data_IF_456810987966
#
_entry.id   IF_456810987966
#
_cell.length_a   1.000
_cell.length_b   1.000
_cell.length_c   1.000
_cell.angle_alpha   90.00
_cell.angle_beta   90.00
_cell.angle_gamma   90.00
#
_symmetry.space_group_name_H-M   'P 1'
#
loop_
_entity.id
_entity.type
_entity.pdbx_description
1 polymer ?
#
# COMPACT_ATOMS: atom_id res chain seq x y z
N UNK A 1 -15.54 -21.18 -13.44
CA UNK A 1 -14.73 -20.20 -14.19
C UNK A 1 -13.10 -20.74 -13.88
N UNK A 2 -12.16 -20.59 -14.46
CA UNK A 2 -10.67 -20.53 -14.17
C UNK A 2 -10.00 -19.69 -13.29
N UNK A 3 -9.67 -20.44 -12.31
CA UNK A 3 -8.03 -19.65 -11.25
C UNK A 3 -7.84 -18.64 -12.19
N UNK A 4 -7.20 -17.31 -11.65
CA UNK A 4 -6.42 -16.43 -12.54
C UNK A 4 -4.82 -16.75 -12.45
N UNK A 5 -4.26 -17.04 -11.16
CA UNK A 5 -3.27 -17.20 -11.07
C UNK A 5 -2.76 -18.66 -11.05
N UNK A 6 -3.77 -19.60 -10.83
CA UNK A 6 -2.76 -21.11 -11.03
C UNK A 6 -3.17 -21.45 -12.68
N UNK A 7 -4.61 -20.54 -13.43
CA UNK A 7 -4.70 -21.15 -14.88
C UNK A 7 -5.23 -22.44 -14.92
N UNK A 8 -4.89 -23.55 -14.11
CA UNK A 8 -5.30 -25.07 -14.57
C UNK A 8 -6.65 -25.34 -13.39
N UNK A 9 -6.68 -24.60 -12.46
CA UNK A 9 -7.73 -25.06 -11.57
C UNK A 9 -9.29 -24.61 -12.04
N UNK A 10 -10.35 -25.23 -11.41
CA UNK A 10 -11.55 -24.33 -11.51
C UNK A 10 -11.74 -24.15 -9.99
N UNK A 11 -12.38 -22.92 -10.29
CA UNK A 11 -12.79 -22.19 -9.09
C UNK A 11 -14.22 -22.94 -8.42
N UNK A 12 -14.09 -23.57 -7.07
CA UNK A 12 -15.21 -23.75 -6.27
C UNK A 12 -15.74 -22.83 -5.75
N UNK A 13 -17.39 -22.85 -5.40
CA UNK A 13 -18.20 -22.08 -4.46
C UNK A 13 -18.37 -21.89 -3.21
N UNK A 14 -18.08 -21.24 -2.70
CA UNK A 14 -17.69 -20.80 -1.08
C UNK A 14 -18.37 -19.80 -0.31
N UNK A 15 -18.28 -19.15 0.55
CA UNK A 15 -18.95 -17.92 1.05
C UNK A 15 -17.95 -17.55 2.11
N UNK A 16 -17.36 -15.99 2.17
CA UNK A 16 -16.38 -15.33 3.03
C UNK A 16 -17.19 -15.08 3.66
N UNK A 17 -16.61 -15.64 5.33
CA UNK A 17 -17.14 -14.91 6.93
C UNK A 17 -18.51 -15.34 6.78
N UNK A 18 -19.41 -16.07 5.96
CA UNK A 18 -20.88 -16.08 6.34
C UNK A 18 -21.32 -14.60 5.55
N UNK A 19 -20.57 -13.71 4.93
CA UNK A 19 -21.13 -12.49 4.95
C UNK A 19 -21.50 -12.36 3.37
N UNK A 20 -20.92 -13.31 2.01
CA UNK A 20 -21.58 -13.00 0.76
C UNK A 20 -20.54 -14.40 0.03
N UNK A 21 -21.47 -14.73 -1.06
CA UNK A 21 -20.90 -15.34 -1.89
C UNK A 21 -19.69 -15.67 -2.76
N UNK A 22 -18.54 -16.69 -2.96
CA UNK A 22 -17.61 -16.33 -3.32
C UNK A 22 -17.12 -17.72 -3.90
N UNK A 23 -16.35 -17.44 -4.92
CA UNK A 23 -15.39 -18.60 -5.64
C UNK A 23 -14.29 -18.48 -5.30
N UNK A 24 -13.45 -19.91 -4.54
CA UNK A 24 -12.38 -20.06 -4.03
C UNK A 24 -11.65 -21.00 -4.43
N UNK A 25 -10.10 -20.87 -4.69
CA UNK A 25 -9.03 -22.03 -5.52
C UNK A 25 -8.71 -22.53 -4.22
N UNK A 26 -8.81 -23.74 -4.70
CA UNK A 26 -8.28 -25.16 -3.81
C UNK A 26 -7.01 -25.03 -3.42
N UNK A 27 -6.29 -25.02 -4.74
CA UNK A 27 -4.94 -24.96 -4.53
C UNK A 27 -3.94 -23.65 -4.19
N UNK A 28 -4.40 -22.27 -4.60
CA UNK A 28 -3.64 -21.10 -4.30
C UNK A 28 -4.37 -20.47 -2.82
N UNK A 29 -5.43 -20.96 -2.67
CA UNK A 29 -6.66 -20.57 -1.96
C UNK A 29 -7.31 -18.99 -1.77
N UNK A 30 -6.44 -18.67 -2.95
CA UNK A 30 -7.43 -17.16 -3.65
C UNK A 30 -8.45 -16.88 -3.70
N UNK A 31 -9.50 -16.16 -3.87
CA UNK A 31 -10.92 -15.65 -3.73
C UNK A 31 -11.26 -14.70 -4.52
N UNK A 32 -12.04 -15.04 -5.92
CA UNK A 32 -13.07 -14.50 -6.35
C UNK A 32 -14.33 -13.71 -5.70
N UNK A 33 -14.50 -12.48 -5.62
CA UNK A 33 -15.67 -11.89 -5.22
C UNK A 33 -16.35 -11.15 -6.01
N UNK A 34 -17.57 -11.77 -6.74
CA UNK A 34 -18.89 -11.29 -7.81
C UNK A 34 -18.81 -9.69 -7.28
N UNK A 35 -18.71 -9.23 -8.33
CA UNK A 35 -19.13 -7.04 -7.92
C UNK A 35 -20.90 -7.29 -7.40
N UNK A 36 -21.31 -7.82 -7.92
CA UNK A 36 -22.80 -7.56 -6.60
C UNK A 36 -23.04 -8.62 -5.43
N UNK A 37 -21.94 -9.38 -5.56
CA UNK A 37 -22.04 -9.99 -4.03
C UNK A 37 -21.63 -9.16 -2.74
N UNK A 38 -20.08 -8.38 -3.70
CA UNK A 38 -19.48 -7.09 -3.16
C UNK A 38 -20.57 -6.32 -2.20
N UNK A 39 -20.80 -5.55 -3.57
CA UNK A 39 -21.83 -3.99 -3.65
C UNK A 39 -23.44 -4.36 -2.67
N UNK A 40 -23.60 -5.42 -2.44
CA UNK A 40 -24.94 -5.64 -2.02
C UNK A 40 -24.55 -6.05 -0.24
N UNK A 41 -23.43 -6.35 -0.15
CA UNK A 41 -22.74 -6.52 0.96
C UNK A 41 -22.16 -4.95 2.01
N UNK A 42 -21.32 -4.52 1.02
CA UNK A 42 -21.01 -2.55 0.82
C UNK A 42 -22.26 -2.42 1.57
N UNK A 43 -23.03 -2.11 1.35
CA UNK A 43 -24.23 -1.43 0.96
C UNK A 43 -25.15 -1.18 2.24
N UNK A 44 -24.67 -2.54 2.87
CA UNK A 44 -25.04 -3.01 4.35
C UNK A 44 -24.23 -2.43 5.36
N UNK A 45 -23.14 -2.01 5.18
CA UNK A 45 -21.92 -1.40 6.26
C UNK A 45 -22.85 0.18 6.19
N UNK A 46 -22.26 0.95 7.47
CA UNK A 46 -22.29 2.01 8.26
C UNK A 46 -20.69 2.35 7.03
N UNK A 47 -20.99 3.36 5.98
CA UNK A 47 -20.23 3.93 5.84
C UNK A 47 -19.45 4.60 6.66
N UNK A 48 -18.18 3.96 6.85
CA UNK A 48 -17.50 4.92 7.86
C UNK A 48 -16.22 5.85 6.79
N UNK A 49 -16.73 7.09 6.54
CA UNK A 49 -16.04 8.57 5.36
C UNK A 49 -14.60 8.68 6.18
N UNK A 50 -14.02 7.75 7.12
CA UNK A 50 -12.57 7.57 7.67
C UNK A 50 -12.06 6.97 6.59
N UNK A 51 -11.40 7.48 6.10
CA UNK A 51 -10.64 7.94 5.02
C UNK A 51 -9.56 6.88 6.14
N UNK A 52 -9.10 5.57 6.22
CA UNK A 52 -8.18 5.42 6.70
C UNK A 52 -6.80 5.89 6.92
N UNK A 53 -6.72 6.58 7.66
CA UNK A 53 -5.18 7.70 8.04
C UNK A 53 -4.23 6.48 8.49
N UNK A 54 -4.82 5.52 8.36
CA UNK A 54 -3.76 3.77 8.87
C UNK A 54 -2.59 3.35 7.71
N UNK A 55 -2.72 4.51 7.10
CA UNK A 55 -1.47 4.76 6.38
C UNK A 55 -0.38 5.40 6.72
N UNK A 56 -0.48 5.58 7.74
CA UNK A 56 1.09 5.48 9.03
C UNK A 56 1.58 4.55 9.39
N UNK A 57 2.78 4.05 9.29
CA UNK A 57 3.58 3.49 9.69
C UNK A 57 3.01 1.85 9.79
N UNK A 58 3.76 1.45 9.99
CA UNK A 58 3.64 0.07 10.70
C UNK A 58 2.19 -0.98 11.43
N UNK A 59 1.37 -1.53 10.51
CA UNK A 59 0.20 -2.45 10.84
C UNK A 59 1.59 -3.45 10.92
N UNK A 60 1.87 -4.01 11.73
CA UNK A 60 2.38 -5.24 11.61
C UNK A 60 1.42 -6.71 11.55
N UNK A 61 0.84 -6.51 10.47
CA UNK A 61 0.05 -7.77 10.75
C UNK A 61 0.93 -9.16 9.79
N UNK A 62 1.60 -9.98 10.45
CA UNK A 62 2.30 -11.25 10.32
C UNK A 62 1.38 -11.62 9.06
N UNK A 63 1.77 -11.79 7.58
CA UNK A 63 1.01 -12.29 6.51
C UNK A 63 2.12 -13.42 5.84
N UNK A 64 1.86 -14.17 5.17
CA UNK A 64 2.59 -14.63 4.16
C UNK A 64 1.82 -14.12 2.96
N UNK A 65 2.63 -13.87 2.02
CA UNK A 65 2.27 -13.24 1.07
C UNK A 65 2.08 -13.94 -0.45
N UNK A 66 1.33 -13.88 -0.70
CA UNK A 66 1.12 -15.12 -2.21
C UNK A 66 1.91 -15.15 -3.27
N UNK A 67 2.79 -15.99 -3.63
CA UNK A 67 3.96 -16.06 -4.62
C UNK A 67 3.17 -15.77 -5.76
N UNK A 68 2.00 -15.56 -6.31
CA UNK A 68 1.17 -15.29 -6.95
C UNK A 68 1.26 -13.58 -6.97
N UNK A 69 1.18 -12.39 -5.78
CA UNK A 69 0.71 -11.17 -5.71
C UNK A 69 1.62 -10.49 -6.73
N UNK A 70 2.61 -10.76 -6.76
CA UNK A 70 3.36 -9.96 -7.98
C UNK A 70 3.12 -9.63 -9.18
N UNK A 71 1.81 -11.18 -9.95
CA UNK A 71 2.11 -11.38 -11.14
C UNK A 71 0.31 -10.91 -11.71
N UNK A 72 0.16 -9.73 -12.35
CA UNK A 72 -0.92 -9.83 -13.10
C UNK A 72 -1.73 -10.55 -13.61
N UNK A 73 -3.00 -10.73 -13.44
CA UNK A 73 -4.02 -11.91 -13.95
C UNK A 73 -5.54 -11.48 -14.67
N UNK A 74 -5.40 -12.21 -15.37
CA UNK A 74 -6.94 -12.49 -16.47
C UNK A 74 -7.75 -12.13 -15.46
N UNK A 75 -8.68 -11.16 -15.41
CA UNK A 75 -10.34 -11.93 -14.44
C UNK A 75 -11.05 -12.89 -14.69
N UNK A 76 -11.50 -13.63 -13.81
CA UNK A 76 -11.93 -14.86 -14.03
C UNK A 76 -13.42 -15.33 -14.97
N UNK A 77 -13.90 -14.29 -14.80
CA UNK A 77 -15.01 -13.95 -15.15
C UNK A 77 -15.25 -13.17 -16.71
N UNK A 78 -14.92 -12.35 -17.33
CA UNK A 78 -14.59 -11.57 -18.37
C UNK A 78 -13.59 -11.24 -19.01
N UNK A 79 -12.33 -11.98 -18.71
CA UNK A 79 -11.09 -12.60 -18.69
C UNK A 79 -10.07 -11.03 -19.50
N UNK A 80 -10.57 -9.78 -18.73
CA UNK A 80 -10.02 -8.57 -19.09
C UNK A 80 -8.72 -8.61 -17.91
N UNK A 81 -7.71 -7.71 -18.35
CA UNK A 81 -6.89 -7.51 -17.32
C UNK A 81 -7.56 -7.29 -15.56
N UNK A 82 -7.27 -7.78 -14.62
CA UNK A 82 -7.30 -7.26 -13.49
C UNK A 82 -6.28 -6.32 -13.08
N UNK A 83 -6.37 -5.21 -12.53
CA UNK A 83 -6.46 -3.72 -12.03
C UNK A 83 -5.90 -3.93 -10.84
N UNK A 84 -4.73 -3.44 -10.34
CA UNK A 84 -3.88 -3.88 -9.16
C UNK A 84 -4.23 -2.41 -8.49
N UNK A 85 -4.04 -2.37 -7.37
CA UNK A 85 -3.82 -0.98 -6.06
C UNK A 85 -2.83 -1.94 -5.22
N UNK A 86 -1.71 -1.41 -5.26
CA UNK A 86 -0.99 -1.60 -4.13
C UNK A 86 -1.22 -1.33 -2.49
N UNK A 87 -0.79 -2.39 -1.52
CA UNK A 87 -1.79 -1.62 0.24
C UNK A 87 -0.29 -2.04 0.48
N UNK A 88 0.43 -0.64 1.02
CA UNK A 88 1.51 -0.71 2.00
C UNK A 88 1.87 -0.70 3.62
N UNK A 89 2.09 -1.98 3.78
CA UNK A 89 2.30 -2.51 5.01
C UNK A 89 3.87 -2.96 4.81
N UNK A 90 4.37 -3.32 6.17
CA UNK A 90 6.04 -3.92 6.39
C UNK A 90 5.63 -4.84 5.21
N UNK A 91 4.86 -5.65 5.05
CA UNK A 91 5.00 -6.83 3.71
C UNK A 91 3.89 -5.77 2.87
N UNK A 92 3.83 -5.41 1.52
CA UNK A 92 3.27 -4.61 0.71
C UNK A 92 2.77 -6.53 -0.35
N UNK A 93 1.02 -5.64 -0.49
CA UNK A 93 0.74 -6.56 -0.84
C UNK A 93 -0.30 -5.99 -2.34
N UNK A 94 -0.80 -6.70 -3.05
CA UNK A 94 -1.55 -5.83 -4.24
C UNK A 94 -3.29 -6.41 -4.12
N UNK A 95 -4.23 -5.76 -4.12
CA UNK A 95 -5.66 -5.74 -4.36
C UNK A 95 -5.75 -5.87 -5.65
N UNK A 96 -6.42 -7.37 -6.46
CA UNK A 96 -6.82 -6.73 -7.68
C UNK A 96 -8.47 -6.38 -7.71
N UNK A 97 -8.78 -5.73 -8.62
CA UNK A 97 -9.92 -5.54 -9.49
C UNK A 97 -10.42 -5.06 -10.84
N UNK A 98 -11.84 -6.17 -11.31
CA UNK A 98 -11.58 -5.91 -12.78
C UNK A 98 -12.60 -4.50 -12.95
N UNK A 99 -12.12 -3.98 -14.19
CA UNK A 99 -12.19 -2.55 -14.49
C UNK A 99 -13.81 -2.24 -15.01
N UNK A 100 -14.09 -4.07 -15.77
CA UNK A 100 -14.98 -3.76 -16.49
C UNK A 100 -16.08 -4.92 -15.72
N UNK A 101 -16.11 -5.65 -15.27
CA UNK A 101 -17.23 -6.69 -14.32
C UNK A 101 -17.64 -5.94 -12.81
N UNK A 102 -16.26 -5.46 -12.44
CA UNK A 102 -16.18 -4.66 -11.18
C UNK A 102 -15.85 -6.04 -9.85
N UNK A 103 -15.72 -7.15 -10.25
CA UNK A 103 -15.58 -8.20 -9.25
C UNK A 103 -13.55 -8.02 -8.65
N UNK A 104 -13.61 -8.29 -7.21
CA UNK A 104 -12.17 -8.74 -6.55
C UNK A 104 -11.68 -9.54 -6.78
N UNK A 105 -10.29 -9.91 -7.03
CA UNK A 105 -9.54 -10.77 -6.19
C UNK A 105 -8.48 -10.55 -5.32
N UNK A 106 -8.68 -11.40 -4.30
CA UNK A 106 -8.12 -11.73 -3.30
C UNK A 106 -6.94 -12.74 -3.18
N UNK A 107 -5.65 -12.78 -2.92
CA UNK A 107 -4.92 -14.32 -3.05
C UNK A 107 -5.09 -14.53 -1.37
N UNK A 108 -4.79 -15.54 -1.21
CA UNK A 108 -4.84 -16.11 0.36
C UNK A 108 -4.51 -14.95 1.64
N UNK A 109 -5.25 -15.01 2.63
CA UNK A 109 -5.23 -14.03 3.92
C UNK A 109 -4.93 -12.28 3.51
N UNK A 110 -5.26 -12.05 2.33
CA UNK A 110 -5.37 -10.52 2.07
C UNK A 110 -7.07 -9.98 1.88
N UNK A 111 -8.04 -11.11 2.37
CA UNK A 111 -8.94 -10.21 2.56
C UNK A 111 -9.31 -9.90 4.33
N UNK A 112 -8.68 -11.03 4.52
CA UNK A 112 -8.80 -10.59 6.28
C UNK A 112 -7.38 -9.39 6.80
N UNK A 113 -6.78 -9.09 5.89
CA UNK A 113 -5.78 -7.96 6.37
C UNK A 113 -7.11 -6.52 5.65
N UNK A 114 -7.48 -6.98 4.90
CA UNK A 114 -8.32 -5.59 4.42
C UNK A 114 -9.30 -5.23 5.95
N UNK A 115 -10.01 -6.44 6.21
CA UNK A 115 -10.65 -5.96 7.78
C UNK A 115 -9.93 -5.49 8.65
N UNK A 116 -9.14 -6.18 8.74
CA UNK A 116 -8.34 -5.58 9.90
C UNK A 116 -7.93 -4.19 9.71
N UNK A 117 -7.39 -4.28 8.85
CA UNK A 117 -7.12 -2.76 8.13
C UNK A 117 -8.58 -1.65 7.89
N UNK A 118 -9.56 -2.00 7.97
CA UNK A 118 -11.02 -1.06 7.37
C UNK A 118 -11.39 -0.97 6.47
N UNK A 119 -10.26 -1.77 5.22
CA UNK A 119 -10.25 -1.35 3.62
C UNK A 119 -11.35 -2.21 2.92
N UNK A 120 -11.65 -3.01 3.67
CA UNK A 120 -12.82 -4.17 2.80
C UNK A 120 -13.98 -3.28 2.63
N UNK A 121 -14.19 -2.63 3.30
CA UNK A 121 -15.40 -1.73 2.90
C UNK A 121 -15.15 -0.39 1.89
N UNK A 122 -14.06 0.26 1.99
CA UNK A 122 -14.08 1.00 0.96
C UNK A 122 -12.64 1.19 -0.69
N UNK A 123 -12.73 -0.15 -0.90
CA UNK A 123 -12.35 -1.18 -1.75
C UNK A 123 -11.67 -0.19 -2.95
N UNK A 124 -12.91 0.43 -3.79
CA UNK A 124 -13.11 1.06 -4.66
C UNK A 124 -11.73 2.23 -4.85
N UNK A 125 -11.45 3.29 -3.12
CA UNK A 125 -11.04 4.05 -2.80
C UNK A 125 -9.62 3.58 -3.25
N UNK A 126 -9.04 2.15 -3.18
CA UNK A 126 -7.45 2.11 -3.38
C UNK A 126 -7.14 2.42 -4.83
N UNK A 127 -8.04 2.40 -5.66
CA UNK A 127 -8.09 2.64 -7.51
C UNK A 127 -8.15 3.74 -7.68
N UNK A 128 -8.76 4.76 -7.04
CA UNK A 128 -8.50 6.17 -7.27
C UNK A 128 -7.04 6.64 -7.39
N UNK A 129 -7.15 7.54 -8.20
CA UNK A 129 -5.64 9.04 -8.45
C UNK A 129 -5.46 9.39 -7.16
N UNK A 130 -6.32 9.90 -6.36
CA UNK A 130 -6.01 10.47 -5.06
C UNK A 130 -5.39 9.50 -4.27
N UNK A 131 -5.97 8.41 -3.98
CA UNK A 131 -5.16 7.08 -3.54
C UNK A 131 -3.87 6.87 -3.55
N UNK A 132 -4.10 6.65 -4.95
CA UNK A 132 -2.74 5.96 -5.31
C UNK A 132 -1.52 7.57 -5.29
N UNK A 133 -1.61 8.30 -5.37
CA UNK A 133 -0.93 9.52 -5.18
C UNK A 133 -0.54 10.07 -4.20
N UNK A 134 -1.77 9.95 -2.90
CA UNK A 134 -1.20 10.59 -1.41
C UNK A 134 -0.23 9.19 -0.78
N UNK A 135 -0.90 7.74 -1.08
CA UNK A 135 0.22 6.59 -1.03
C UNK A 135 1.79 6.60 -1.67
N UNK A 136 1.88 7.35 -3.16
CA UNK A 136 3.13 7.53 -3.47
C UNK A 136 3.84 8.48 -2.98
N UNK A 137 3.84 9.88 -2.55
CA UNK A 137 3.90 10.98 -1.60
C UNK A 137 4.39 10.86 -0.47
N UNK A 138 3.81 10.03 0.51
CA UNK A 138 3.91 9.18 1.81
C UNK A 138 4.83 8.45 1.43
N UNK A 139 5.06 7.26 0.83
CA UNK A 139 6.06 6.55 0.29
C UNK A 139 7.27 7.41 0.63
N UNK A 140 7.76 8.57 -0.20
CA UNK A 140 8.55 8.97 -0.50
C UNK A 140 9.06 9.39 0.48
N UNK A 141 8.26 10.46 1.59
CA UNK A 141 8.55 11.19 2.37
C UNK A 141 9.16 9.70 3.66
N UNK A 142 8.68 9.16 3.79
CA UNK A 142 9.27 8.03 4.81
C UNK A 142 10.71 7.26 4.23
N UNK A 143 10.99 6.90 3.22
CA UNK A 143 12.05 6.37 2.57
C UNK A 143 12.63 7.37 2.60
N UNK A 144 12.99 8.43 2.55
CA UNK A 144 14.20 9.96 3.18
C UNK A 144 14.10 9.55 4.03
N UNK A 145 13.12 10.00 5.02
CA UNK A 145 13.22 9.77 6.49
C UNK A 145 13.87 8.65 6.98
N UNK A 146 13.84 7.38 6.67
CA UNK A 146 14.60 6.16 6.50
C UNK A 146 15.81 6.15 6.01
N UNK A 147 16.60 6.39 4.96
CA UNK A 147 17.63 6.82 4.15
C UNK A 147 18.28 7.98 5.58
N UNK A 148 17.79 8.93 5.65
CA UNK A 148 18.15 9.70 6.32
C UNK A 148 19.06 9.39 8.21
N UNK A 149 18.06 8.46 8.82
CA UNK A 149 18.27 7.54 9.74
C UNK A 149 19.91 6.96 9.37
N UNK A 150 19.18 5.80 8.49
CA UNK A 150 20.61 4.87 7.73
C UNK A 150 21.84 5.66 7.72
N UNK A 151 21.98 7.03 6.94
CA UNK A 151 22.90 7.67 7.05
C UNK A 151 23.86 8.05 7.94
N UNK A 152 22.83 9.02 8.82
CA UNK A 152 23.43 10.10 10.09
C UNK A 152 23.03 8.61 11.49
N UNK A 153 22.93 8.24 11.69
CA UNK A 153 22.49 7.56 12.66
C UNK A 153 21.08 8.26 13.36
N UNK A 154 20.00 7.22 14.07
CA UNK A 154 19.04 7.88 14.97
C UNK A 154 18.92 9.29 15.75
N UNK A 155 20.12 9.50 16.40
CA UNK A 155 20.47 10.62 17.03
C UNK A 155 20.19 12.26 16.24
N UNK A 156 21.52 12.19 15.09
CA UNK A 156 21.64 13.03 14.48
C UNK A 156 20.45 13.10 13.39
N UNK A 157 19.67 12.26 12.91
CA UNK A 157 18.78 12.55 12.09
C UNK A 157 17.73 13.35 12.56
N UNK A 158 17.41 12.87 13.79
CA UNK A 158 16.17 13.40 14.66
C UNK A 158 16.53 14.84 14.78
N UNK A 159 17.22 15.44 15.02
CA UNK A 159 17.73 16.85 15.05
C UNK A 159 17.96 17.54 13.17
N UNK A 160 18.26 16.77 12.34
CA UNK A 160 17.76 17.14 11.38
C UNK A 160 16.68 17.23 10.86
N UNK A 161 15.62 16.46 11.27
CA UNK A 161 14.17 16.73 11.15
C UNK A 161 13.54 17.68 12.01
N UNK A 162 13.89 17.55 13.11
CA UNK A 162 13.46 19.12 13.90
C UNK A 162 13.55 20.52 13.37
N UNK A 163 14.68 20.19 12.61
CA UNK A 163 15.56 21.46 11.99
C UNK A 163 14.90 21.78 10.68
N UNK A 164 14.85 20.74 10.09
CA UNK A 164 13.81 20.96 8.57
C UNK A 164 12.35 21.19 9.29
N UNK A 165 11.66 20.68 10.11
CA UNK A 165 10.26 21.57 10.37
C UNK A 165 10.28 22.57 10.94
N UNK A 166 11.73 23.30 11.21
CA UNK A 166 11.59 24.62 12.08
C UNK A 166 11.81 25.49 10.96
N UNK A 167 12.81 25.19 9.76
CA UNK A 167 13.05 25.62 8.71
C UNK A 167 11.86 26.28 7.22
N UNK A 168 11.14 24.80 7.53
CA UNK A 168 9.93 24.96 6.48
C UNK A 168 9.03 26.30 7.12
N UNK A 169 8.67 26.47 8.21
CA UNK A 169 7.62 27.36 8.59
C UNK A 169 8.49 28.69 8.80
N UNK A 170 10.12 28.71 8.63
CA UNK A 170 10.55 30.37 8.78
C UNK A 170 10.19 31.16 7.63
N UNK A 171 10.11 32.50 7.50
CA UNK A 171 10.52 33.33 6.68
C UNK A 171 11.80 33.01 5.52
N UNK A 172 12.75 33.02 6.33
CA UNK A 172 14.19 33.09 5.81
C UNK A 172 15.05 31.46 6.02
N UNK A 173 14.03 30.62 6.16
CA UNK A 173 14.19 29.27 6.38
C UNK A 173 15.54 28.40 5.18
N UNK A 174 15.19 29.13 3.55
CA UNK A 174 16.20 28.73 2.68
C UNK A 174 17.56 29.48 2.99
N UNK A 175 17.97 30.95 3.63
CA UNK A 175 19.15 30.72 4.29
C UNK A 175 19.62 30.34 5.10
N UNK A 176 19.06 29.81 6.09
CA UNK A 176 19.51 28.46 6.92
C UNK A 176 19.98 27.37 6.28
N UNK A 177 19.11 26.79 5.32
CA UNK A 177 19.60 25.52 4.24
C UNK A 177 21.15 26.19 4.03
N UNK A 178 21.03 26.92 3.16
CA UNK A 178 22.42 27.76 2.54
C UNK A 178 23.46 27.62 3.27
N UNK A 179 23.65 28.31 4.36
CA UNK A 179 24.31 28.60 5.51
C UNK A 179 24.83 26.84 5.79
N UNK A 180 24.17 26.07 5.86
CA UNK A 180 24.59 24.34 6.60
C UNK A 180 25.19 24.18 4.97
N UNK A 181 24.90 23.97 4.23
CA UNK A 181 25.50 23.81 2.85
C UNK A 181 26.64 23.88 3.06
N UNK A 182 26.72 25.31 2.84
CA UNK A 182 28.02 25.78 2.79
C UNK A 182 29.26 25.64 3.93
N UNK A 183 28.76 25.48 5.07
CA UNK A 183 29.49 24.74 6.05
C UNK A 183 29.94 23.51 5.94
N UNK A 184 29.24 22.60 5.50
CA UNK A 184 29.44 20.75 5.44
C UNK A 184 30.34 21.11 4.08
N UNK A 185 30.02 21.51 2.98
CA UNK A 185 31.12 21.14 1.95
C UNK A 185 32.19 21.77 2.18
N UNK A 186 32.89 22.84 3.18
CA UNK A 186 33.95 23.83 3.36
C UNK A 186 34.72 22.95 4.09
N UNK A 187 33.39 22.16 5.07
CA UNK A 187 34.36 21.10 6.13
C UNK A 187 35.05 20.17 5.40
N UNK A 188 34.31 19.34 4.60
CA UNK A 188 34.52 18.00 3.09
C UNK A 188 36.15 18.59 2.89
N UNK A 189 35.93 19.60 2.17
CA UNK A 189 37.25 20.40 1.19
C UNK A 189 38.60 20.77 2.21
N UNK A 190 38.26 20.74 2.77
CA UNK A 190 39.24 20.82 4.02
C UNK A 190 40.34 19.82 4.62
N UNK A 191 39.61 19.06 4.90
CA UNK A 191 39.89 17.13 5.23
C UNK A 191 40.25 16.51 3.89
N UNK A 192 39.44 16.97 2.45
CA UNK A 192 40.21 16.20 1.53
C UNK A 192 41.53 16.99 1.25
N UNK A 193 41.95 17.72 1.77
CA UNK A 193 43.74 18.72 1.44
C UNK A 193 44.51 17.96 2.14
N UNK A 194 44.18 17.69 3.34
CA UNK A 194 44.71 16.93 4.33
C UNK A 194 45.20 15.77 4.66
N UNK A 195 45.00 14.97 3.77
CA UNK A 195 45.46 13.58 3.09
C UNK A 195 46.21 13.57 2.00
#
# INVERSE_FOLDING_TARGET
MQCPKCKKVTLVDGVLDEKFAVKYCQECKGTWIPASEYEDWQARQYYNPQTPDLLSGTLEVDFVQSPFDTKAALCPECRRYLSRAKVNLKTPFYVERCMYCRGIWCDYGEWDILEELGLHTTIEQLFTNEWQTKSRSRQYFEQERQATIDKLGVELAEHVFELADALEQHPNGDFAVAYLMRRVTNFQHKNARSE
#
